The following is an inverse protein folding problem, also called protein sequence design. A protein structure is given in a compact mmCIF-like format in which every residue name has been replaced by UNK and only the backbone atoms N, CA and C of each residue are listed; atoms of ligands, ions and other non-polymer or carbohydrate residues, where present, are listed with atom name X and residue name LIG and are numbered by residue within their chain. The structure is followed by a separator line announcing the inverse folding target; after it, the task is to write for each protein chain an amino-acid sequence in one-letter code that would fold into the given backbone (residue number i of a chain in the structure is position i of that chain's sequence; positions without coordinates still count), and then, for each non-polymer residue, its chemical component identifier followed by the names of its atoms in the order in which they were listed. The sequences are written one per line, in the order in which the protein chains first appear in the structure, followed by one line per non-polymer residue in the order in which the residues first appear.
data_IF_073635863298
#
_entry.id   IF_073635863298
#
_cell.length_a   1.000
_cell.length_b   1.000
_cell.length_c   1.000
_cell.angle_alpha   90.00
_cell.angle_beta   90.00
_cell.angle_gamma   90.00
#
_symmetry.space_group_name_H-M   'P 1'
#
loop_
_entity.id
_entity.type
_entity.pdbx_description
1 polymer ?
#
# COMPACT_ATOMS: atom_id res chain seq x y z
N UNK A 1 -81.81 -2.05 10.01
CA UNK A 1 -82.42 -0.83 10.42
C UNK A 1 -82.15 0.41 9.60
N UNK A 2 -82.47 0.95 9.14
CA UNK A 2 -84.15 2.05 8.61
C UNK A 2 -82.94 3.84 9.29
N UNK A 3 -82.61 4.48 8.33
CA UNK A 3 -82.60 6.19 8.60
C UNK A 3 -84.03 6.56 9.34
N UNK A 4 -83.44 7.83 9.88
CA UNK A 4 -84.59 8.48 10.50
C UNK A 4 -83.72 9.47 11.96
N UNK A 5 -83.23 10.28 12.19
CA UNK A 5 -83.73 11.82 12.15
C UNK A 5 -82.99 12.34 12.62
N UNK A 6 -82.19 13.47 12.06
CA UNK A 6 -83.08 14.95 11.85
C UNK A 6 -81.61 15.81 11.65
N UNK A 7 -82.37 16.75 10.29
CA UNK A 7 -83.43 17.87 10.40
C UNK A 7 -83.35 18.93 11.49
N UNK A 8 -83.30 20.20 11.42
CA UNK A 8 -83.00 21.50 10.07
C UNK A 8 -82.64 22.46 10.97
N UNK A 9 -81.79 23.51 10.03
CA UNK A 9 -82.24 24.78 10.15
C UNK A 9 -81.18 25.51 9.82
N UNK A 10 -81.04 26.56 8.65
CA UNK A 10 -81.97 26.97 8.20
C UNK A 10 -80.95 27.76 6.33
N UNK A 11 -82.35 28.10 5.83
CA UNK A 11 -81.65 29.11 4.05
C UNK A 11 -80.84 30.29 4.52
N UNK A 12 -80.44 30.86 3.64
CA UNK A 12 -80.24 31.35 2.31
C UNK A 12 -79.49 31.85 1.11
N UNK A 13 -80.20 31.21 0.06
CA UNK A 13 -79.81 31.87 -1.32
C UNK A 13 -78.67 31.70 -2.03
N UNK A 14 -78.97 30.52 -3.17
CA UNK A 14 -78.18 30.76 -4.37
C UNK A 14 -78.30 32.12 -5.23
N UNK A 15 -77.66 32.74 -5.52
CA UNK A 15 -76.79 33.38 -6.52
C UNK A 15 -76.08 34.48 -6.34
N UNK A 16 -74.76 34.29 -6.60
CA UNK A 16 -74.01 35.06 -8.12
C UNK A 16 -72.37 34.49 -7.94
N UNK A 17 -72.04 34.45 -9.42
CA UNK A 17 -70.98 33.65 -10.11
C UNK A 17 -70.03 34.56 -9.11
N UNK A 18 -68.58 33.95 -9.52
CA UNK A 18 -67.42 34.66 -9.41
C UNK A 18 -66.95 34.83 -7.87
N UNK A 19 -65.80 33.81 -7.60
CA UNK A 19 -64.61 33.80 -6.78
C UNK A 19 -64.32 32.98 -6.18
N UNK A 20 -62.94 32.93 -5.79
CA UNK A 20 -62.26 31.72 -5.26
C UNK A 20 -62.52 30.00 -5.10
N UNK A 21 -62.10 30.27 -6.55
CA UNK A 21 -60.65 28.31 -6.32
C UNK A 21 -59.73 28.40 -7.09
N UNK A 22 -58.46 29.16 -6.51
CA UNK A 22 -57.06 28.87 -6.67
C UNK A 22 -56.34 29.73 -6.09
N UNK A 23 -56.22 28.82 -4.73
CA UNK A 23 -54.96 28.88 -4.01
C UNK A 23 -54.24 27.49 -3.70
N UNK A 24 -54.67 26.42 -3.69
CA UNK A 24 -54.57 25.36 -4.18
C UNK A 24 -53.29 23.90 -4.80
N UNK A 25 -53.57 25.05 -5.95
CA UNK A 25 -52.49 24.23 -7.08
C UNK A 25 -51.21 25.49 -7.98
N UNK A 26 -51.34 26.49 -6.81
CA UNK A 26 -50.24 27.79 -7.89
C UNK A 26 -48.44 26.97 -6.90
N UNK A 27 -48.60 27.26 -5.62
CA UNK A 27 -47.47 26.97 -4.81
C UNK A 27 -46.82 25.72 -5.57
N UNK A 28 -47.19 24.79 -5.49
CA UNK A 28 -46.27 23.57 -5.76
C UNK A 28 -46.38 23.79 -7.32
N UNK A 29 -46.20 24.44 -8.28
CA UNK A 29 -45.59 24.72 -9.38
C UNK A 29 -44.38 25.70 -9.40
N UNK A 30 -44.96 26.50 -8.78
CA UNK A 30 -43.78 27.67 -8.66
C UNK A 30 -42.82 27.58 -7.47
N UNK A 31 -42.95 26.31 -6.58
CA UNK A 31 -42.09 26.08 -5.68
C UNK A 31 -41.07 24.98 -6.43
N UNK A 32 -41.62 23.89 -7.35
CA UNK A 32 -40.97 23.17 -8.26
C UNK A 32 -40.48 23.54 -9.56
N UNK A 33 -40.65 24.98 -9.90
CA UNK A 33 -40.31 25.87 -11.03
C UNK A 33 -38.77 26.60 -10.50
N UNK A 34 -38.85 26.68 -8.72
CA UNK A 34 -37.74 27.12 -8.68
C UNK A 34 -36.27 25.94 -8.44
N UNK A 35 -37.04 25.26 -7.63
CA UNK A 35 -36.52 23.57 -7.52
C UNK A 35 -35.25 23.68 -8.55
N UNK A 36 -36.66 23.60 -9.84
CA UNK A 36 -35.31 22.81 -11.16
C UNK A 36 -34.55 24.10 -11.48
N UNK A 37 -35.04 25.63 -11.35
CA UNK A 37 -34.22 26.39 -11.46
C UNK A 37 -32.19 26.88 -10.81
N UNK A 38 -33.00 25.58 -9.81
CA UNK A 38 -31.55 25.82 -8.61
C UNK A 38 -30.78 24.59 -8.84
N UNK A 39 -31.27 23.80 -9.46
CA UNK A 39 -30.88 22.61 -9.46
C UNK A 39 -29.98 22.85 -11.41
N UNK A 40 -30.78 23.40 -12.11
CA UNK A 40 -30.15 23.34 -13.36
C UNK A 40 -28.56 24.72 -13.06
N UNK A 41 -28.60 25.59 -12.64
CA UNK A 41 -27.59 26.16 -12.09
C UNK A 41 -26.27 25.71 -11.47
N UNK A 42 -26.22 24.61 -10.58
CA UNK A 42 -26.09 24.38 -9.38
C UNK A 42 -25.07 23.05 -11.02
N UNK A 43 -25.93 22.26 -11.62
CA UNK A 43 -25.44 21.76 -12.78
C UNK A 43 -24.10 22.40 -13.85
N UNK A 44 -25.02 23.70 -14.14
CA UNK A 44 -24.21 24.71 -14.75
C UNK A 44 -22.61 24.71 -14.19
N UNK A 45 -22.53 24.83 -13.04
CA UNK A 45 -20.87 25.19 -12.56
C UNK A 45 -20.81 23.63 -12.20
N UNK A 46 -20.91 22.51 -12.12
CA UNK A 46 -20.25 21.50 -12.33
C UNK A 46 -20.01 20.98 -13.39
N UNK A 47 -20.80 21.72 -14.91
CA UNK A 47 -20.15 21.58 -15.69
C UNK A 47 -18.75 21.98 -16.03
N UNK A 48 -18.83 23.70 -15.87
CA UNK A 48 -18.22 24.39 -15.73
C UNK A 48 -16.60 24.13 -14.96
N UNK A 49 -16.89 23.45 -14.25
CA UNK A 49 -16.03 22.76 -12.38
C UNK A 49 -15.57 21.76 -13.30
N UNK A 50 -15.96 20.89 -14.58
CA UNK A 50 -15.42 19.42 -15.27
C UNK A 50 -14.52 19.48 -16.34
N UNK A 51 -15.12 20.97 -17.08
CA UNK A 51 -13.78 21.23 -18.14
C UNK A 51 -12.57 21.67 -17.96
N UNK A 52 -13.02 22.68 -16.37
CA UNK A 52 -11.53 22.86 -15.80
C UNK A 52 -10.33 21.65 -15.28
N UNK A 53 -11.10 20.74 -14.78
CA UNK A 53 -10.10 19.53 -13.81
C UNK A 53 -10.69 18.31 -14.83
N UNK A 54 -10.23 17.82 -16.30
CA UNK A 54 -10.99 16.65 -16.46
C UNK A 54 -10.33 15.42 -16.36
N UNK A 55 -8.68 15.54 -15.59
CA UNK A 55 -8.70 14.52 -15.21
C UNK A 55 -8.90 13.38 -14.67
N UNK A 56 -9.82 13.67 -13.54
CA UNK A 56 -11.16 13.39 -12.03
C UNK A 56 -11.10 14.81 -11.36
N UNK A 57 -12.24 14.30 -10.90
CA UNK A 57 -12.96 15.32 -10.32
C UNK A 57 -14.25 14.89 -9.46
N UNK A 58 -13.99 15.30 -8.26
CA UNK A 58 -15.06 15.44 -7.22
C UNK A 58 -15.40 16.83 -6.56
N UNK A 59 -16.58 17.15 -6.51
CA UNK A 59 -16.95 18.53 -5.78
C UNK A 59 -18.16 18.62 -5.13
N UNK A 60 -18.35 18.97 -3.61
CA UNK A 60 -19.39 19.08 -3.07
C UNK A 60 -20.26 20.37 -3.62
N UNK A 61 -21.45 19.55 -4.26
CA UNK A 61 -22.88 20.84 -4.72
C UNK A 61 -23.18 21.47 -3.98
N UNK A 62 -22.94 21.28 -2.35
CA UNK A 62 -23.69 22.26 -1.79
C UNK A 62 -22.36 23.13 -1.28
N UNK A 63 -21.72 23.29 -1.76
CA UNK A 63 -20.84 24.37 -1.02
C UNK A 63 -19.82 24.98 -2.44
N UNK A 64 -19.27 23.76 -3.58
CA UNK A 64 -18.89 24.19 -4.84
C UNK A 64 -17.05 23.91 -4.21
N UNK A 65 -17.51 22.99 -3.63
CA UNK A 65 -15.57 22.90 -3.17
C UNK A 65 -14.85 21.62 -3.03
N UNK A 66 -13.82 21.08 -3.61
CA UNK A 66 -13.57 19.57 -3.68
C UNK A 66 -13.41 19.36 -2.38
N UNK A 67 -13.55 18.07 -2.00
CA UNK A 67 -13.03 17.28 -1.17
C UNK A 67 -11.41 16.77 -0.94
N UNK A 68 -11.21 16.76 -0.27
CA UNK A 68 -9.07 16.68 -0.49
C UNK A 68 -8.92 15.27 0.32
N UNK A 69 -9.94 14.80 0.60
CA UNK A 69 -9.69 13.08 1.61
C UNK A 69 -11.13 12.22 1.80
N UNK A 70 -10.77 11.72 1.53
CA UNK A 70 -12.25 10.38 1.44
C UNK A 70 -12.20 9.47 0.54
N UNK A 71 -12.75 8.28 -0.37
CA UNK A 71 -13.28 7.43 -0.98
C UNK A 71 -14.07 7.76 -1.49
N UNK A 72 -14.25 8.00 -3.19
CA UNK A 72 -15.13 8.81 -4.06
C UNK A 72 -15.74 6.86 -4.78
N UNK A 73 -17.03 6.99 -4.66
CA UNK A 73 -17.63 5.67 -4.68
C UNK A 73 -19.12 5.88 -5.67
N UNK A 74 -19.45 5.82 -6.98
CA UNK A 74 -20.37 6.61 -8.18
C UNK A 74 -21.89 5.76 -7.42
N UNK A 75 -22.89 5.90 -7.59
CA UNK A 75 -24.40 5.40 -7.45
C UNK A 75 -24.48 4.81 -8.68
N UNK A 76 -25.21 3.71 -8.56
CA UNK A 76 -26.01 3.12 -9.59
C UNK A 76 -26.88 3.82 -10.44
N UNK A 77 -27.83 4.67 -10.34
CA UNK A 77 -28.93 5.27 -10.62
C UNK A 77 -28.43 6.43 -11.38
N UNK A 78 -27.25 6.54 -11.00
CA UNK A 78 -26.60 8.05 -12.35
C UNK A 78 -25.70 7.67 -13.33
N UNK A 79 -25.24 6.41 -13.23
CA UNK A 79 -23.97 5.79 -14.15
C UNK A 79 -24.77 6.52 -15.88
N UNK A 80 -23.87 5.96 -16.33
CA UNK A 80 -23.17 7.00 -17.46
C UNK A 80 -24.12 8.18 -18.08
N UNK A 81 -23.98 9.08 -16.89
CA UNK A 81 -24.59 10.22 -17.42
C UNK A 81 -23.32 11.26 -18.21
N UNK A 82 -23.32 11.80 -19.50
CA UNK A 82 -21.90 11.92 -20.08
C UNK A 82 -22.18 13.39 -20.95
N UNK A 83 -23.34 13.61 -20.35
CA UNK A 83 -24.10 15.09 -21.34
C UNK A 83 -24.41 16.05 -20.42
N UNK A 84 -24.29 17.56 -20.19
CA UNK A 84 -24.74 18.49 -19.73
C UNK A 84 -26.68 18.38 -19.52
N UNK A 85 -26.88 18.28 -20.40
CA UNK A 85 -28.54 17.85 -20.36
C UNK A 85 -28.64 16.70 -19.17
N UNK A 86 -27.53 15.90 -19.28
CA UNK A 86 -28.11 14.66 -17.99
C UNK A 86 -27.60 14.85 -16.75
N UNK A 87 -26.59 16.15 -16.50
CA UNK A 87 -26.17 16.49 -15.30
C UNK A 87 -27.45 16.82 -13.97
N UNK A 88 -28.67 17.38 -14.46
CA UNK A 88 -29.51 17.72 -13.96
C UNK A 88 -30.14 16.51 -12.70
N UNK A 89 -30.13 15.21 -13.34
CA UNK A 89 -30.87 14.02 -12.81
C UNK A 89 -29.56 13.85 -12.04
N UNK A 90 -28.69 13.64 -12.15
CA UNK A 90 -26.88 13.41 -11.53
C UNK A 90 -27.36 14.55 -10.05
N UNK A 91 -27.37 16.16 -10.09
CA UNK A 91 -27.08 16.82 -9.00
C UNK A 91 -28.67 16.66 -8.39
N UNK A 92 -29.81 16.16 -8.91
CA UNK A 92 -30.86 15.74 -8.19
C UNK A 92 -31.01 14.83 -7.20
N UNK A 93 -30.05 13.40 -7.89
CA UNK A 93 -29.65 12.65 -6.80
C UNK A 93 -28.69 12.81 -5.80
N UNK A 94 -27.47 13.37 -5.86
CA UNK A 94 -26.75 13.85 -5.22
C UNK A 94 -27.50 14.50 -4.28
N UNK A 95 -28.06 15.67 -4.48
CA UNK A 95 -28.68 16.65 -3.40
C UNK A 95 -30.16 15.79 -2.12
N UNK A 96 -30.38 14.62 -2.57
CA UNK A 96 -31.67 14.01 -2.24
C UNK A 96 -30.20 12.72 -1.34
N UNK A 97 -28.80 13.03 -1.46
CA UNK A 97 -27.81 11.83 -1.01
C UNK A 97 -26.74 12.77 0.07
N UNK A 98 -25.67 12.55 -0.54
CA UNK A 98 -24.63 12.99 0.29
C UNK A 98 -23.97 14.42 -0.37
N UNK A 99 -24.31 14.96 -1.56
CA UNK A 99 -24.56 15.62 -1.76
C UNK A 99 -23.17 16.41 -2.57
N UNK A 100 -22.10 15.05 -3.39
CA UNK A 100 -21.48 15.35 -4.24
C UNK A 100 -21.64 14.40 -5.45
N UNK A 101 -20.87 14.99 -6.36
CA UNK A 101 -20.64 15.00 -7.67
C UNK A 101 -19.09 14.40 -8.49
N UNK A 102 -19.03 13.37 -8.45
CA UNK A 102 -17.98 12.93 -9.37
C UNK A 102 -17.91 12.43 -10.54
N UNK A 103 -16.46 12.66 -11.41
CA UNK A 103 -16.61 12.34 -12.53
C UNK A 103 -15.37 12.70 -13.12
N UNK A 104 -14.78 11.83 -14.78
CA UNK A 104 -14.00 12.29 -15.40
C UNK A 104 -13.97 12.27 -16.92
N UNK A 105 -12.89 13.00 -17.52
CA UNK A 105 -13.51 13.07 -18.85
C UNK A 105 -12.68 11.80 -19.59
N UNK A 106 -13.02 10.95 -20.21
CA UNK A 106 -12.70 9.69 -21.48
C UNK A 106 -12.12 10.56 -22.62
N UNK A 107 -10.88 10.44 -23.11
CA UNK A 107 -10.40 11.10 -24.13
C UNK A 107 -10.34 10.47 -25.11
N UNK A 108 -10.98 8.83 -25.17
CA UNK A 108 -10.55 8.03 -26.23
C UNK A 108 -12.13 8.04 -27.02
N UNK A 109 -13.24 8.30 -26.26
CA UNK A 109 -14.81 8.73 -26.81
C UNK A 109 -15.09 10.25 -26.84
N UNK A 110 -14.35 11.15 -25.87
CA UNK A 110 -14.20 12.48 -26.10
C UNK A 110 -15.54 12.87 -25.05
N UNK A 111 -16.13 11.78 -23.94
CA UNK A 111 -17.28 12.16 -22.78
C UNK A 111 -16.58 12.53 -21.72
N UNK A 112 -17.74 13.21 -21.22
CA UNK A 112 -17.30 13.31 -19.61
C UNK A 112 -18.36 12.26 -19.04
N UNK A 113 -18.24 11.97 -18.03
CA UNK A 113 -18.70 10.75 -17.37
C UNK A 113 -19.37 11.59 -15.73
N UNK A 114 -20.34 11.81 -15.39
CA UNK A 114 -21.01 12.26 -14.15
C UNK A 114 -21.62 11.29 -13.26
N UNK A 115 -21.12 11.26 -11.83
CA UNK A 115 -22.30 10.19 -10.87
C UNK A 115 -22.09 10.86 -9.86
N UNK A 116 -23.91 10.82 -9.27
CA UNK A 116 -23.82 10.97 -7.77
C UNK A 116 -22.60 10.16 -7.30
N UNK A 117 -21.93 11.02 -6.39
CA UNK A 117 -21.25 9.95 -5.34
C UNK A 117 -21.32 9.86 -4.13
N UNK A 118 -20.98 9.30 -3.45
CA UNK A 118 -20.92 8.76 -1.79
C UNK A 118 -19.54 8.86 -1.76
N UNK A 119 -18.96 9.37 -0.25
CA UNK A 119 -17.61 9.55 0.00
C UNK A 119 -18.11 8.88 1.29
N UNK A 120 -16.86 7.85 1.60
CA UNK A 120 -16.35 7.06 2.48
C UNK A 120 -15.32 7.67 3.43
N UNK A 121 -15.00 7.26 4.55
CA UNK A 121 -13.55 7.79 5.47
C UNK A 121 -12.91 6.80 4.64
N UNK A 122 -11.67 7.21 4.38
CA UNK A 122 -10.65 6.41 4.15
C UNK A 122 -10.24 5.19 4.54
N UNK A 123 -9.93 5.14 5.84
CA UNK A 123 -9.94 3.64 6.77
C UNK A 123 -11.04 2.97 6.34
N UNK A 124 -11.97 3.16 5.59
CA UNK A 124 -13.24 2.03 5.49
C UNK A 124 -13.05 1.34 3.83
N UNK A 125 -11.98 1.18 3.75
CA UNK A 125 -11.49 0.82 1.64
C UNK A 125 -12.99 -0.50 1.53
N UNK A 126 -12.45 -1.15 2.50
CA UNK A 126 -13.57 -2.13 2.25
C UNK A 126 -15.20 -1.88 2.31
N UNK A 127 -15.60 -1.30 3.10
CA UNK A 127 -17.10 -0.81 2.86
C UNK A 127 -16.93 0.28 1.76
N UNK A 128 -15.84 0.54 1.39
CA UNK A 128 -16.26 1.54 -0.44
C UNK A 128 -16.53 0.56 -0.92
N UNK A 129 -15.46 -0.82 -1.32
CA UNK A 129 -15.32 -1.66 -2.20
C UNK A 129 -16.63 -2.54 -2.36
N UNK A 130 -17.46 -2.43 -1.22
CA UNK A 130 -18.44 -3.32 -1.13
C UNK A 130 -19.44 -2.63 -1.72
N UNK A 131 -19.43 -1.16 -1.46
CA UNK A 131 -20.58 -0.38 -1.74
C UNK A 131 -20.47 -0.32 -3.71
N UNK A 132 -19.19 -0.27 -3.74
CA UNK A 132 -18.91 -0.01 -5.25
C UNK A 132 -18.83 -1.14 -6.27
N UNK A 133 -18.92 -2.68 -5.77
CA UNK A 133 -19.93 -3.85 -6.17
C UNK A 133 -21.38 -3.62 -6.04
N UNK A 134 -21.50 -3.59 -5.11
CA UNK A 134 -22.73 -3.06 -5.17
C UNK A 134 -23.86 -2.25 -6.24
N UNK A 135 -23.29 -1.80 -6.59
CA UNK A 135 -23.59 -0.11 -7.23
C UNK A 135 -23.06 -0.27 -8.83
N UNK A 136 -22.42 -1.70 -9.18
CA UNK A 136 -21.60 -2.04 -10.61
C UNK A 136 -20.81 -0.92 -10.92
N UNK A 137 -19.92 -0.44 -9.93
CA UNK A 137 -18.73 0.59 -10.23
C UNK A 137 -17.48 -0.41 -10.65
N UNK A 138 -16.30 -0.34 -11.83
CA UNK A 138 -15.26 -0.44 -11.86
C UNK A 138 -14.31 -0.14 -10.68
N UNK A 139 -14.28 0.41 -10.16
CA UNK A 139 -13.41 1.20 -8.99
C UNK A 139 -14.22 1.66 -8.18
N UNK A 140 -13.39 2.39 -7.02
CA UNK A 140 -13.19 2.99 -6.03
C UNK A 140 -12.46 4.49 -6.34
N UNK A 141 -12.11 5.41 -5.62
CA UNK A 141 -11.17 6.38 -5.88
C UNK A 141 -10.96 7.16 -4.67
N UNK A 142 -9.39 7.07 -4.45
CA UNK A 142 -9.46 7.75 -3.17
C UNK A 142 -9.02 9.08 -2.94
N UNK A 143 -9.10 10.00 -2.90
CA UNK A 143 -9.11 11.23 -3.22
C UNK A 143 -7.79 12.15 -2.37
N UNK A 144 -7.13 11.86 -1.74
CA UNK A 144 -5.84 12.45 -0.79
C UNK A 144 -4.60 11.43 -1.89
N UNK A 145 -4.88 10.88 -2.58
CA UNK A 145 -3.80 9.85 -3.53
C UNK A 145 -3.93 10.06 -5.06
N UNK A 146 -5.32 10.65 -5.36
CA UNK A 146 -6.05 10.36 -6.49
C UNK A 146 -5.70 9.08 -7.23
N UNK A 147 -6.11 8.12 -6.68
CA UNK A 147 -5.74 6.48 -6.72
C UNK A 147 -7.14 5.44 -6.57
N UNK A 148 -7.43 4.97 -8.03
CA UNK A 148 -8.04 3.93 -8.32
C UNK A 148 -8.17 2.56 -8.18
N UNK A 149 -8.95 2.05 -7.15
CA UNK A 149 -8.49 0.63 -6.94
C UNK A 149 -9.87 0.05 -7.17
N UNK A 150 -9.53 -0.86 -8.25
CA UNK A 150 -10.37 -1.80 -8.38
C UNK A 150 -11.13 -2.95 -7.43
N UNK A 151 -12.84 -2.64 -8.08
CA UNK A 151 -13.54 -3.56 -7.25
C UNK A 151 -13.18 -4.96 -6.61
N UNK A 152 -13.04 -5.70 -8.37
CA UNK A 152 -12.14 -7.08 -8.16
C UNK A 152 -10.77 -7.47 -8.39
N UNK A 153 -10.39 -6.61 -7.85
CA UNK A 153 -8.71 -6.17 -7.66
C UNK A 153 -8.12 -7.06 -6.91
N UNK A 154 -6.39 -7.31 -6.82
CA UNK A 154 -5.59 -7.62 -5.93
C UNK A 154 -5.98 -7.54 -4.23
N UNK A 155 -6.69 -6.23 -4.37
CA UNK A 155 -6.05 -5.57 -3.23
C UNK A 155 -7.87 -5.90 -2.62
N UNK A 156 -8.95 -6.48 -3.05
CA UNK A 156 -10.52 -6.70 -2.99
C UNK A 156 -10.51 -7.59 -2.19
N UNK A 157 -9.26 -8.80 -2.78
CA UNK A 157 -9.29 -10.68 -2.77
C UNK A 157 -8.65 -10.47 -1.53
N UNK A 158 -7.69 -9.38 -0.81
CA UNK A 158 -6.75 -9.56 0.50
C UNK A 158 -7.96 -9.04 1.47
N UNK A 159 -8.26 -8.03 1.20
CA UNK A 159 -9.76 -7.62 2.07
C UNK A 159 -10.77 -8.77 1.96
N UNK A 160 -11.49 -9.65 1.17
CA UNK A 160 -12.00 -10.01 1.62
C UNK A 160 -11.83 -11.64 2.35
N UNK A 161 -10.44 -12.09 2.03
CA UNK A 161 -9.27 -12.93 2.64
C UNK A 161 -9.29 -12.36 3.95
N UNK A 162 -9.33 -11.16 4.30
CA UNK A 162 -8.90 -10.57 5.89
C UNK A 162 -7.52 -10.69 6.51
N UNK A 163 -6.57 -11.26 5.28
CA UNK A 163 -5.42 -11.86 5.64
C UNK A 163 -4.31 -11.22 4.08
N UNK A 164 -3.51 -10.70 4.54
CA UNK A 164 -2.37 -10.61 3.62
C UNK A 164 -1.25 -11.76 3.88
N UNK A 165 -0.50 -12.27 3.01
CA UNK A 165 0.36 -12.96 2.74
C UNK A 165 1.74 -12.21 2.29
N UNK A 166 2.95 -12.51 3.58
CA UNK A 166 4.34 -12.24 3.25
C UNK A 166 5.34 -13.41 3.21
N UNK A 167 6.00 -13.23 1.64
CA UNK A 167 7.15 -14.48 1.51
C UNK A 167 8.09 -13.43 2.20
N UNK A 168 8.82 -14.15 3.17
CA UNK A 168 10.02 -14.29 3.54
C UNK A 168 11.11 -15.09 3.88
N UNK A 169 12.22 -14.75 3.60
CA UNK A 169 13.86 -15.39 3.68
C UNK A 169 13.63 -15.91 5.40
N UNK A 170 13.40 -15.40 6.54
CA UNK A 170 12.98 -15.11 7.52
C UNK A 170 14.78 -15.75 8.16
N UNK A 171 16.13 -14.78 7.27
CA UNK A 171 17.65 -15.78 7.89
C UNK A 171 18.37 -13.96 7.29
N UNK A 172 17.72 -13.19 7.28
CA UNK A 172 18.23 -11.60 6.77
C UNK A 172 18.06 -10.68 8.13
N UNK A 173 19.54 -10.67 8.78
CA UNK A 173 19.10 -9.35 9.81
C UNK A 173 19.55 -8.33 9.68
N UNK A 174 19.26 -6.90 10.30
CA UNK A 174 18.24 -6.66 11.08
C UNK A 174 16.67 -6.90 10.42
N UNK A 175 16.49 -6.99 8.97
CA UNK A 175 15.62 -7.09 8.19
C UNK A 175 14.04 -7.87 8.65
N UNK A 176 14.45 -9.31 8.31
CA UNK A 176 13.25 -10.46 8.26
C UNK A 176 14.56 -11.62 9.36
N UNK A 177 14.17 -11.44 10.24
CA UNK A 177 14.26 -13.39 11.03
C UNK A 177 13.20 -14.16 11.96
N UNK A 178 12.92 -15.16 11.69
CA UNK A 178 11.87 -16.05 12.29
C UNK A 178 12.81 -16.97 13.38
N UNK A 179 12.48 -17.00 14.61
CA UNK A 179 13.32 -17.43 15.66
C UNK A 179 11.97 -18.78 15.25
N UNK A 180 12.80 -20.11 15.42
CA UNK A 180 11.89 -20.96 15.47
C UNK A 180 11.45 -21.05 16.77
N UNK A 181 10.17 -22.14 16.39
CA UNK A 181 9.38 -22.27 18.17
C UNK A 181 10.40 -23.03 19.08
N UNK A 182 10.92 -24.18 19.25
CA UNK A 182 11.68 -24.86 19.05
C UNK A 182 13.27 -24.76 20.34
N UNK A 183 13.36 -22.93 19.40
CA UNK A 183 14.51 -22.10 20.37
C UNK A 183 14.26 -21.32 21.32
N UNK A 184 13.13 -21.03 21.57
CA UNK A 184 12.29 -20.14 22.18
C UNK A 184 12.75 -20.69 23.87
N UNK A 185 12.58 -21.65 24.22
CA UNK A 185 12.76 -22.04 25.81
C UNK A 185 14.34 -21.72 26.13
N UNK A 186 15.31 -21.63 24.81
CA UNK A 186 16.69 -21.43 25.55
C UNK A 186 16.80 -19.81 25.35
N UNK A 187 16.03 -19.17 24.72
CA UNK A 187 16.92 -18.17 24.12
C UNK A 187 16.07 -16.74 25.13
N UNK A 188 15.33 -16.86 26.29
CA UNK A 188 14.71 -16.23 26.72
C UNK A 188 15.86 -15.44 27.81
N UNK A 189 16.90 -15.39 27.61
CA UNK A 189 18.31 -14.26 28.60
C UNK A 189 18.92 -13.46 28.08
N UNK A 190 18.35 -13.07 26.66
CA UNK A 190 19.32 -12.05 26.22
C UNK A 190 18.66 -10.61 25.56
N UNK A 191 17.48 -10.10 26.17
CA UNK A 191 17.04 -9.09 25.23
C UNK A 191 16.78 -8.12 26.17
N UNK A 192 17.64 -7.53 26.84
CA UNK A 192 17.31 -5.86 27.60
C UNK A 192 17.34 -4.77 26.08
N UNK A 193 18.28 -4.87 24.69
CA UNK A 193 17.56 -4.39 23.70
C UNK A 193 16.38 -4.81 22.44
N UNK A 194 16.02 -6.51 22.86
CA UNK A 194 15.26 -6.70 22.24
C UNK A 194 13.81 -7.10 22.76
N UNK A 195 13.58 -6.85 24.01
CA UNK A 195 12.35 -6.21 24.59
C UNK A 195 11.61 -5.03 23.57
N UNK A 196 12.30 -4.41 22.98
CA UNK A 196 11.85 -3.34 21.95
C UNK A 196 11.48 -4.25 20.29
N UNK A 197 11.96 -5.43 20.24
CA UNK A 197 12.00 -5.84 19.16
C UNK A 197 11.10 -6.52 18.63
N UNK A 198 11.14 -7.50 20.05
CA UNK A 198 10.08 -8.40 20.47
C UNK A 198 8.39 -7.86 20.12
N UNK A 199 8.05 -6.77 20.82
CA UNK A 199 6.63 -5.92 20.38
C UNK A 199 6.05 -5.74 19.21
N UNK A 200 7.03 -6.22 18.50
CA UNK A 200 6.70 -6.31 17.22
C UNK A 200 6.39 -7.25 16.21
N UNK A 201 6.86 -8.11 17.13
CA UNK A 201 7.30 -9.70 16.44
C UNK A 201 5.90 -10.40 16.22
N UNK A 202 5.71 -10.93 15.40
CA UNK A 202 4.61 -12.14 14.92
C UNK A 202 4.53 -13.39 14.77
N UNK A 203 4.15 -13.95 16.02
CA UNK A 203 3.89 -15.56 15.91
C UNK A 203 2.91 -15.74 15.26
N UNK A 204 4.20 -17.04 14.39
CA UNK A 204 2.96 -18.17 13.77
C UNK A 204 3.44 -19.46 13.92
N UNK A 205 3.08 -20.32 13.52
CA UNK A 205 3.21 -21.92 13.82
C UNK A 205 4.63 -22.62 13.62
N UNK A 206 5.50 -21.45 12.49
CA UNK A 206 6.89 -22.41 12.04
C UNK A 206 8.08 -21.65 13.51
N UNK A 207 7.65 -20.29 13.86
CA UNK A 207 8.29 -19.27 14.45
C UNK A 207 7.38 -17.95 14.89
N UNK A 208 8.51 -17.19 15.28
CA UNK A 208 8.13 -15.70 15.70
C UNK A 208 8.83 -14.63 14.57
N UNK A 209 8.63 -14.31 13.70
CA UNK A 209 9.23 -13.23 12.51
C UNK A 209 9.40 -11.75 13.07
N UNK A 210 10.56 -11.34 13.53
CA UNK A 210 10.81 -9.58 13.53
C UNK A 210 12.22 -9.05 12.78
N UNK A 211 11.96 -7.87 13.02
CA UNK A 211 12.91 -7.19 11.73
C UNK A 211 12.35 -5.71 11.09
N UNK A 212 13.31 -5.12 10.60
CA UNK A 212 12.39 -3.96 10.20
C UNK A 212 11.86 -4.12 8.81
N UNK A 213 12.05 -5.30 8.02
CA UNK A 213 10.97 -5.65 7.17
C UNK A 213 9.96 -5.91 7.49
N UNK A 214 9.50 -6.73 8.39
CA UNK A 214 8.80 -7.45 8.97
C UNK A 214 7.65 -6.68 9.71
N UNK A 215 8.08 -5.18 10.24
CA UNK A 215 7.65 -4.43 11.13
C UNK A 215 6.90 -3.08 9.87
N UNK A 216 7.77 -3.15 8.48
CA UNK A 216 7.55 -2.32 7.36
C UNK A 216 6.21 -3.31 7.18
N UNK A 217 5.83 -4.82 6.70
CA UNK A 217 4.71 -5.73 6.36
C UNK A 217 3.81 -5.70 7.64
N UNK A 218 3.83 -5.16 8.89
CA UNK A 218 2.95 -5.19 9.50
C UNK A 218 2.17 -3.71 9.19
N UNK A 219 2.85 -2.84 8.81
CA UNK A 219 2.09 -1.38 8.97
C UNK A 219 1.91 -1.72 7.51
N UNK A 220 2.29 -1.77 6.31
CA UNK A 220 0.70 -2.09 5.51
C UNK A 220 -0.56 -3.08 5.98
N UNK A 221 -0.22 -4.28 6.29
CA UNK A 221 -1.27 -4.68 6.90
C UNK A 221 -2.45 -3.89 7.68
N UNK A 222 -1.80 -3.69 8.69
CA UNK A 222 -2.23 -2.59 9.77
C UNK A 222 -3.03 -1.52 8.93
N UNK A 223 -2.47 -0.64 7.79
CA UNK A 223 -3.23 0.10 7.12
C UNK A 223 -4.72 0.38 6.06
N UNK A 224 -4.26 -1.34 5.67
CA UNK A 224 -5.11 -1.85 5.04
C UNK A 224 -6.34 -2.50 5.67
N UNK A 225 -6.04 -2.02 7.07
CA UNK A 225 -7.17 -3.10 8.02
C UNK A 225 -7.00 -4.64 8.12
N UNK A 226 -6.11 -5.48 7.53
CA UNK A 226 -6.20 -6.60 7.87
C UNK A 226 -4.84 -7.77 8.72
N UNK A 227 -5.44 -9.01 8.95
CA UNK A 227 -4.04 -9.97 9.14
C UNK A 227 -3.18 -9.86 8.75
N UNK A 228 -1.89 -10.46 9.29
CA UNK A 228 -0.86 -10.24 8.58
C UNK A 228 -0.72 -11.99 9.12
N UNK A 229 0.01 -12.79 7.47
CA UNK A 229 0.81 -13.97 7.72
C UNK A 229 2.25 -14.09 6.92
N UNK A 230 2.93 -14.66 7.26
CA UNK A 230 4.24 -15.25 6.69
C UNK A 230 3.95 -16.42 6.00
N UNK A 231 4.98 -16.35 4.88
CA UNK A 231 5.27 -17.61 4.06
C UNK A 231 6.46 -17.70 3.85
N UNK A 232 7.39 -18.57 4.04
CA UNK A 232 8.71 -19.24 4.26
C UNK A 232 8.99 -19.23 2.64
N UNK A 233 9.75 -18.52 2.39
CA UNK A 233 10.80 -18.82 1.05
C UNK A 233 11.98 -19.28 1.54
N UNK A 234 13.26 -18.63 0.21
CA UNK A 234 14.42 -18.72 0.15
C UNK A 234 15.04 -17.85 -1.05
N UNK A 235 16.34 -17.07 -1.05
CA UNK A 235 17.09 -16.56 -1.79
C UNK A 235 16.90 -17.54 -3.28
N UNK A 236 17.03 -18.33 -2.85
CA UNK A 236 17.32 -19.38 -4.69
C UNK A 236 15.55 -19.30 -5.53
N UNK A 237 14.80 -19.85 -4.67
CA UNK A 237 12.94 -19.88 -4.86
C UNK A 237 12.59 -19.15 -5.32
N UNK A 238 12.70 -17.57 -4.17
CA UNK A 238 12.06 -16.22 -4.16
C UNK A 238 11.49 -16.09 -5.36
N UNK A 239 12.21 -15.87 -6.65
CA UNK A 239 11.56 -15.58 -7.83
C UNK A 239 10.00 -16.40 -7.90
N UNK A 240 10.50 -18.04 -8.37
CA UNK A 240 9.84 -19.19 -8.16
C UNK A 240 8.68 -18.88 -7.23
N UNK A 241 8.51 -18.09 -6.43
CA UNK A 241 7.46 -18.56 -5.23
C UNK A 241 6.63 -17.35 -5.61
N UNK A 242 7.21 -16.56 -6.01
CA UNK A 242 6.46 -14.85 -6.35
C UNK A 242 5.41 -14.83 -7.80
N UNK A 243 6.08 -16.38 -8.35
CA UNK A 243 5.16 -16.56 -9.88
C UNK A 243 4.65 -17.56 -10.18
N UNK A 244 4.67 -18.40 -8.86
CA UNK A 244 3.79 -19.49 -8.63
C UNK A 244 1.99 -19.47 -8.81
N UNK A 245 1.68 -20.33 -9.39
CA UNK A 245 -0.21 -20.26 -9.62
C UNK A 245 -0.53 -21.62 -9.10
N UNK A 246 -1.46 -21.96 -7.64
CA UNK A 246 -1.59 -20.36 -7.22
C UNK A 246 -0.71 -19.81 -6.37
N UNK A 247 -0.84 -18.69 -6.18
CA UNK A 247 0.20 -17.93 -5.34
C UNK A 247 0.21 -18.58 -3.85
N UNK A 248 1.46 -18.38 -3.45
CA UNK A 248 1.64 -18.59 -2.16
C UNK A 248 1.55 -17.91 -0.92
N UNK A 249 1.93 -16.57 -1.64
CA UNK A 249 1.57 -15.09 -1.00
C UNK A 249 1.06 -14.31 -1.95
N UNK A 250 1.31 -13.08 -1.36
CA UNK A 250 0.49 -11.53 -2.25
C UNK A 250 2.27 -10.88 -2.66
N UNK A 251 2.84 -10.75 -1.50
CA UNK A 251 3.99 -9.57 -1.45
C UNK A 251 5.16 -10.47 -1.12
N UNK A 252 6.70 -10.05 -1.19
CA UNK A 252 7.80 -10.79 -0.88
C UNK A 252 8.23 -9.31 0.11
N UNK A 253 9.09 -9.73 1.20
CA UNK A 253 9.95 -8.52 2.12
C UNK A 253 11.18 -9.31 2.95
N UNK A 254 12.22 -8.29 2.85
CA UNK A 254 12.97 -9.13 3.97
C UNK A 254 14.40 -8.41 3.30
N UNK A 255 14.93 -7.49 2.89
CA UNK A 255 15.97 -7.20 2.15
C UNK A 255 16.10 -7.01 0.44
N UNK A 256 15.30 -7.07 -0.36
CA UNK A 256 14.72 -7.36 -1.57
C UNK A 256 15.14 -6.04 -2.38
N UNK A 257 16.62 -6.16 -2.83
CA UNK A 257 17.05 -5.26 -3.34
C UNK A 257 16.20 -4.89 -4.94
N UNK A 258 15.86 -3.37 -5.11
CA UNK A 258 15.31 -3.00 -6.20
C UNK A 258 16.31 -3.12 -7.44
N UNK A 259 15.81 -3.55 -8.38
CA UNK A 259 17.32 -4.25 -9.80
C UNK A 259 15.63 -4.57 -10.80
N UNK A 260 16.43 -3.25 -11.98
CA UNK A 260 15.62 -3.94 -13.28
C UNK A 260 15.50 -5.09 -13.77
N UNK A 261 15.88 -5.79 -13.70
CA UNK A 261 16.13 -7.09 -14.21
C UNK A 261 14.85 -7.90 -13.47
N UNK A 262 14.42 -7.57 -12.04
CA UNK A 262 13.41 -7.74 -11.25
C UNK A 262 12.06 -7.34 -12.12
N UNK A 263 12.39 -5.88 -12.38
CA UNK A 263 11.15 -5.19 -12.75
C UNK A 263 10.87 -5.23 -14.15
N UNK A 264 11.63 -6.28 -15.45
CA UNK A 264 11.01 -6.65 -16.27
C UNK A 264 9.80 -7.77 -15.99
N UNK A 265 10.05 -8.67 -14.95
CA UNK A 265 9.05 -9.97 -14.87
C UNK A 265 8.16 -9.49 -13.07
N UNK A 266 8.33 -8.55 -13.07
CA UNK A 266 7.84 -8.55 -11.33
C UNK A 266 7.53 -7.30 -11.20
N UNK A 267 6.85 -6.51 -10.10
CA UNK A 267 6.34 -5.47 -9.41
C UNK A 267 7.30 -5.38 -8.57
N UNK A 268 7.47 -4.09 -8.14
CA UNK A 268 8.35 -3.77 -7.56
C UNK A 268 8.08 -2.40 -6.87
N UNK A 269 8.05 -2.68 -5.40
CA UNK A 269 7.33 -1.18 -4.64
C UNK A 269 8.70 0.26 -4.70
N UNK A 270 8.06 0.98 -4.34
CA UNK A 270 9.48 2.67 -4.42
C UNK A 270 10.25 1.93 -2.77
N UNK A 271 11.50 2.29 -3.10
CA UNK A 271 12.48 1.94 -1.97
C UNK A 271 11.71 2.57 -0.28
N UNK A 272 12.15 1.66 0.31
CA UNK A 272 12.12 1.68 1.45
C UNK A 272 12.86 2.30 2.07
N UNK A 273 14.29 1.67 2.13
CA UNK A 273 15.57 1.42 2.84
C UNK A 273 16.75 1.64 1.79
N UNK A 274 17.79 2.60 1.84
CA UNK A 274 19.11 2.27 1.40
C UNK A 274 19.84 1.63 1.43
N UNK A 275 20.38 0.92 0.51
CA UNK A 275 21.24 -0.46 -0.10
C UNK A 275 22.40 -0.25 -0.30
N UNK A 276 23.32 -1.32 -0.48
CA UNK A 276 24.30 -1.30 -1.27
C UNK A 276 25.53 -2.54 -0.72
N UNK A 277 26.24 -3.00 -1.70
CA UNK A 277 27.32 -4.30 -1.06
C UNK A 277 27.91 -3.73 -0.65
N UNK A 278 28.39 -4.11 0.64
CA UNK A 278 29.60 -4.47 1.16
C UNK A 278 30.29 -5.37 1.83
N UNK A 279 30.86 -5.71 3.20
CA UNK A 279 31.61 -6.89 3.63
C UNK A 279 31.90 -6.73 5.21
N UNK A 280 31.83 -7.41 5.31
CA UNK A 280 31.99 -8.01 6.88
C UNK A 280 33.48 -8.89 6.36
N UNK A 281 34.93 -8.55 7.45
CA UNK A 281 36.02 -9.48 7.60
C UNK A 281 35.84 -9.27 9.22
N UNK A 282 37.48 -9.82 9.66
CA UNK A 282 37.81 -9.99 10.80
C UNK A 282 38.11 -8.40 11.35
N UNK A 283 38.22 -8.02 12.56
CA UNK A 283 38.28 -6.90 12.81
C UNK A 283 40.01 -6.33 12.73
N UNK A 284 40.93 -7.16 13.08
CA UNK A 284 42.08 -7.30 12.71
C UNK A 284 42.99 -6.75 11.37
N UNK A 285 41.58 -7.20 10.15
CA UNK A 285 42.18 -7.23 9.10
C UNK A 285 41.58 -6.26 7.98
N UNK A 286 40.71 -5.20 8.97
CA UNK A 286 40.25 -4.09 8.41
C UNK A 286 40.54 -3.39 7.33
N UNK A 287 41.60 -2.94 7.34
CA UNK A 287 42.64 -2.18 6.96
C UNK A 287 43.28 -3.45 5.53
N UNK A 288 43.02 -4.20 5.14
CA UNK A 288 43.50 -5.26 4.18
C UNK A 288 42.89 -5.35 3.15
N UNK A 289 41.25 -4.92 3.97
CA UNK A 289 40.35 -4.60 2.47
C UNK A 289 39.76 -3.61 2.25
N UNK A 290 40.15 -2.81 1.05
CA UNK A 290 39.32 -1.52 1.14
C UNK A 290 38.75 -1.25 -0.36
N UNK A 291 38.98 -2.12 -1.13
CA UNK A 291 38.60 -2.52 -2.67
C UNK A 291 38.37 -4.02 -3.13
N UNK A 292 37.72 -4.20 -3.92
CA UNK A 292 37.59 -5.70 -4.82
C UNK A 292 38.78 -5.84 -5.09
N UNK A 293 39.84 -5.29 -5.50
CA UNK A 293 41.14 -5.74 -6.04
C UNK A 293 42.32 -6.43 -4.43
N UNK A 294 41.56 -5.99 -3.62
CA UNK A 294 42.45 -6.27 -2.34
C UNK A 294 41.43 -7.62 -1.89
N UNK A 295 40.22 -7.62 -2.70
CA UNK A 295 40.05 -9.17 -2.26
C UNK A 295 40.12 -10.33 -3.41
N UNK A 296 39.90 -10.05 -4.62
CA UNK A 296 40.07 -10.65 -5.78
C UNK A 296 41.85 -11.29 -5.75
N UNK A 297 41.83 -12.24 -4.71
CA UNK A 297 43.41 -12.36 -4.47
C UNK A 297 42.98 -13.70 -4.34
N UNK A 298 44.43 -15.10 -4.96
CA UNK A 298 43.79 -16.54 -5.00
C UNK A 298 44.27 -17.06 -3.13
N UNK A 299 44.53 -16.32 -2.65
CA UNK A 299 44.94 -16.70 -0.63
C UNK A 299 43.12 -16.25 0.29
N UNK A 300 42.44 -15.36 -0.64
CA UNK A 300 41.20 -14.87 0.24
C UNK A 300 40.35 -15.85 0.00
N UNK A 301 39.26 -16.52 0.81
CA UNK A 301 37.86 -16.77 0.43
C UNK A 301 37.36 -16.19 1.09
N UNK A 302 36.53 -15.92 0.27
CA UNK A 302 35.02 -14.90 -0.35
C UNK A 302 33.88 -15.90 0.69
N UNK A 303 33.20 -16.07 1.23
CA UNK A 303 31.44 -16.66 1.95
C UNK A 303 30.65 -16.02 1.45
N UNK A 304 29.66 -16.77 0.58
CA UNK A 304 28.04 -15.73 0.50
C UNK A 304 27.30 -17.10 0.92
N UNK A 305 26.15 -16.53 0.97
CA UNK A 305 24.97 -17.38 0.68
C UNK A 305 24.04 -17.68 -0.72
N UNK A 306 23.93 -19.12 -0.87
CA UNK A 306 23.28 -19.45 -2.14
C UNK A 306 21.95 -18.75 -2.57
N UNK A 307 22.05 -18.16 -3.63
CA UNK A 307 21.34 -17.31 -4.65
C UNK A 307 21.49 -15.53 -3.92
N UNK A 308 20.39 -14.65 -4.62
CA UNK A 308 20.12 -13.48 -4.35
C UNK A 308 21.22 -12.72 -4.67
N UNK A 309 21.77 -11.66 -4.71
CA UNK A 309 22.48 -10.68 -5.24
C UNK A 309 23.82 -10.68 -4.90
N UNK A 310 24.29 -11.41 -3.33
CA UNK A 310 25.03 -11.39 -2.70
C UNK A 310 26.08 -12.31 -4.07
N UNK A 311 25.81 -13.62 -3.90
CA UNK A 311 26.59 -14.71 -4.55
C UNK A 311 27.09 -14.40 -6.18
N UNK A 312 25.63 -13.75 -6.96
CA UNK A 312 25.76 -13.21 -7.86
C UNK A 312 26.76 -12.00 -7.93
N UNK A 313 27.14 -11.07 -7.22
CA UNK A 313 27.68 -10.45 -6.90
C UNK A 313 29.25 -10.71 -6.96
N UNK A 314 29.47 -11.56 -6.22
CA UNK A 314 31.01 -12.25 -5.89
C UNK A 314 31.05 -12.57 -7.18
N UNK A 315 30.56 -13.73 -8.07
CA UNK A 315 30.94 -14.43 -8.99
C UNK A 315 31.20 -13.44 -10.44
N UNK A 316 30.68 -12.28 -10.51
CA UNK A 316 30.72 -11.27 -11.21
C UNK A 316 32.08 -10.58 -10.90
N UNK A 317 32.21 -10.23 -9.58
CA UNK A 317 33.46 -9.39 -9.64
C UNK A 317 34.92 -10.01 -9.27
N UNK A 318 34.91 -11.29 -8.57
CA UNK A 318 36.36 -11.64 -7.79
C UNK A 318 36.23 -12.88 -9.10
N UNK A 319 37.04 -13.01 -9.74
CA UNK A 319 37.91 -13.81 -10.25
C UNK A 319 38.87 -14.93 -10.35
N UNK A 320 39.75 -14.60 -9.20
CA UNK A 320 40.78 -15.03 -8.71
C UNK A 320 40.38 -15.47 -7.34
N UNK A 321 39.94 -14.89 -6.35
CA UNK A 321 39.53 -15.41 -4.69
C UNK A 321 39.04 -16.90 -4.75
N UNK A 322 38.99 -17.51 -3.58
CA UNK A 322 37.87 -18.82 -3.52
C UNK A 322 36.59 -18.34 -2.84
N UNK A 323 35.65 -18.66 -3.88
CA UNK A 323 34.28 -17.82 -3.28
C UNK A 323 33.84 -19.66 -2.77
N UNK A 324 33.33 -19.52 -1.66
CA UNK A 324 32.33 -20.92 -0.96
C UNK A 324 31.05 -20.40 -0.42
N UNK A 325 30.17 -20.90 -1.21
CA UNK A 325 28.94 -20.89 -0.97
C UNK A 325 28.60 -21.42 0.44
N UNK A 326 28.20 -20.73 1.31
CA UNK A 326 27.30 -21.75 2.86
C UNK A 326 25.71 -21.28 2.87
N UNK A 327 25.42 -22.30 3.42
CA UNK A 327 23.95 -22.76 3.30
C UNK A 327 23.10 -21.68 3.88
N UNK A 328 23.59 -21.45 5.27
CA UNK A 328 22.89 -20.61 5.86
C UNK A 328 23.44 -19.17 6.45
N UNK A 329 23.09 -18.34 5.92
CA UNK A 329 23.25 -16.82 5.55
C UNK A 329 24.17 -16.32 7.12
N UNK A 330 23.08 -16.56 8.02
CA UNK A 330 23.28 -16.47 9.67
C UNK A 330 24.24 -17.29 10.21
N UNK A 331 24.92 -18.13 9.58
CA UNK A 331 25.97 -18.71 10.83
C UNK A 331 27.43 -18.28 10.11
N UNK A 332 27.32 -17.43 8.46
CA UNK A 332 28.38 -16.42 7.91
C UNK A 332 29.69 -15.50 8.70
N UNK A 333 28.97 -14.56 9.14
CA UNK A 333 29.66 -13.89 10.16
C UNK A 333 30.36 -14.70 11.50
N UNK A 334 29.58 -15.54 11.58
CA UNK A 334 30.87 -16.21 12.93
C UNK A 334 32.05 -16.91 12.18
N UNK A 335 31.60 -17.52 11.06
CA UNK A 335 32.48 -18.40 10.34
C UNK A 335 33.73 -17.34 9.86
N UNK A 336 33.43 -16.52 9.87
CA UNK A 336 34.21 -15.03 9.16
C UNK A 336 35.47 -14.97 10.62
N UNK A 337 34.55 -14.20 11.64
CA UNK A 337 34.98 -14.33 12.81
C UNK A 337 36.19 -15.21 13.53
N UNK A 338 36.00 -16.48 13.04
CA UNK A 338 36.40 -17.10 13.19
C UNK A 338 37.81 -17.93 12.29
N UNK A 339 37.66 -17.20 11.42
CA UNK A 339 38.45 -17.35 10.31
C UNK A 339 38.36 -18.83 9.38
N UNK A 340 37.21 -19.33 9.07
CA UNK A 340 36.45 -20.47 8.24
C UNK A 340 36.57 -19.32 6.85
N UNK A 341 36.21 -18.05 6.47
CA UNK A 341 36.42 -17.48 5.86
C UNK A 341 37.14 -15.84 6.28
N UNK A 342 37.63 -15.65 5.05
CA UNK A 342 38.41 -14.36 5.00
C UNK A 342 37.47 -12.89 4.83
N UNK A 343 36.17 -12.84 4.25
CA UNK A 343 35.14 -12.12 3.64
C UNK A 343 34.16 -12.58 3.61
N UNK A 344 33.06 -12.19 3.61
CA UNK A 344 31.70 -11.86 3.78
C UNK A 344 31.34 -11.19 2.64
N UNK A 345 30.63 -11.44 1.82
CA UNK A 345 29.90 -10.35 0.59
C UNK A 345 28.60 -10.40 1.15
N UNK A 346 28.35 -8.93 1.70
CA UNK A 346 26.87 -8.34 2.27
C UNK A 346 26.51 -7.35 1.88
N UNK A 347 25.65 -6.29 2.84
CA UNK A 347 25.21 -5.05 2.25
C UNK A 347 25.35 -4.61 3.36
N UNK A 348 25.36 -2.95 3.73
CA UNK A 348 25.21 -2.08 4.35
C UNK A 348 23.91 -2.20 5.65
N UNK A 349 23.10 -2.44 4.95
CA UNK A 349 21.90 -2.85 6.09
C UNK A 349 21.99 -4.09 6.64
N UNK A 350 22.77 -4.75 6.90
CA UNK A 350 23.22 -6.34 7.62
C UNK A 350 24.61 -5.87 8.02
N UNK A 351 25.87 -5.23 7.62
CA UNK A 351 27.08 -5.39 8.30
C UNK A 351 26.68 -4.55 9.91
N UNK A 352 26.47 -3.61 9.75
CA UNK A 352 26.58 -2.88 11.17
C UNK A 352 25.48 -3.34 12.29
N UNK A 353 24.35 -4.52 11.80
CA UNK A 353 24.35 -5.35 12.91
C UNK A 353 25.13 -6.69 13.56
N UNK A 354 26.38 -6.88 12.97
CA UNK A 354 27.12 -7.91 12.67
C UNK A 354 28.32 -7.44 13.88
N UNK A 355 28.74 -6.19 12.98
CA UNK A 355 29.95 -5.24 13.69
C UNK A 355 29.80 -5.06 14.82
N UNK A 356 28.15 -4.52 15.22
CA UNK A 356 27.44 -4.04 16.81
C UNK A 356 27.90 -5.34 17.79
N UNK A 357 27.48 -6.30 17.01
CA UNK A 357 26.94 -7.84 18.27
C UNK A 357 27.89 -8.83 17.97
N UNK A 358 28.81 -8.88 17.07
CA UNK A 358 30.28 -9.56 17.34
C UNK A 358 31.38 -8.55 17.11
N UNK A 359 32.30 -7.71 18.07
CA UNK A 359 33.00 -7.12 17.96
C UNK A 359 34.66 -7.83 17.31
N UNK A 360 34.88 -8.95 16.98
CA UNK A 360 35.70 -9.65 16.06
C UNK A 360 35.34 -9.06 14.54
N UNK A 361 34.52 -8.97 14.36
CA UNK A 361 34.10 -8.59 13.09
C UNK A 361 34.19 -6.99 12.68
N UNK A 362 34.23 -6.22 11.61
CA UNK A 362 34.52 -5.17 10.80
C UNK A 362 33.93 -5.26 9.59
N UNK A 363 33.00 -3.92 9.45
CA UNK A 363 32.86 -3.37 8.07
C UNK A 363 33.53 -2.11 7.51
N UNK A 364 34.18 -2.56 6.60
CA UNK A 364 35.22 -1.17 6.28
C UNK A 364 35.18 -0.15 5.37
N UNK A 365 33.70 -1.38 4.95
CA UNK A 365 33.11 -0.20 3.70
C UNK A 365 31.38 0.11 4.01
N UNK A 366 31.10 0.38 4.63
CA UNK A 366 29.85 1.05 5.41
C UNK A 366 29.57 2.06 4.83
N UNK A 367 30.41 3.13 4.43
CA UNK A 367 30.21 4.48 4.26
C UNK A 367 30.92 4.99 2.36
N UNK A 368 31.54 3.44 2.01
CA UNK A 368 31.99 2.99 0.47
C UNK A 368 31.40 2.11 0.08
N UNK A 369 30.29 1.46 0.51
CA UNK A 369 29.80 0.28 -0.44
C UNK A 369 30.10 0.35 -2.07
N UNK A 370 30.00 -0.98 -3.22
CA UNK A 370 30.76 -1.39 -4.07
C UNK A 370 29.29 -0.85 -4.64
N UNK A 371 28.18 -0.83 -4.35
CA UNK A 371 26.68 -0.89 -5.04
C UNK A 371 26.19 0.32 -4.22
N UNK A 372 24.92 1.07 -5.14
CA UNK A 372 24.12 1.93 -4.64
C UNK A 372 22.56 1.22 -5.06
N UNK A 373 21.47 1.03 -4.24
CA UNK A 373 20.50 0.99 -4.98
C UNK A 373 19.27 1.27 -3.56
N UNK A 374 18.23 0.66 -3.33
CA UNK A 374 16.95 0.78 -2.35
C UNK A 374 16.50 -0.32 -2.47
N UNK A 375 16.17 -1.20 -0.88
CA UNK A 375 15.26 -2.37 -0.45
C UNK A 375 14.06 -2.07 -1.21
N UNK A 376 12.99 -2.44 -1.44
CA UNK A 376 11.41 -2.40 -1.60
C UNK A 376 10.65 -3.58 -1.33
N UNK A 377 9.47 -3.46 -1.49
CA UNK A 377 8.76 -4.95 -1.84
C UNK A 377 7.87 -5.56 -3.37
N UNK A 378 8.49 -6.80 -3.07
CA UNK A 378 8.33 -7.73 -4.41
C UNK A 378 7.16 -8.40 -4.68
N UNK A 379 6.28 -8.28 -5.58
CA UNK A 379 5.14 -9.05 -6.34
C UNK A 379 4.82 -8.94 -7.39
N UNK A 380 3.56 -10.13 -7.55
CA UNK A 380 3.74 -11.19 -9.20
C UNK A 380 3.29 -9.83 -10.07
N UNK A 381 3.37 -9.64 -11.00
CA UNK A 381 3.07 -8.99 -12.34
C UNK A 381 2.15 -8.86 -12.39
N UNK A 382 1.12 -7.61 -13.23
CA UNK A 382 -0.71 -7.55 -13.27
C UNK A 382 -1.63 -7.37 -11.85
N UNK A 383 -0.76 -6.55 -10.91
CA UNK A 383 -0.98 -6.73 -9.85
C UNK A 383 -0.53 -4.86 -9.17
N UNK A 384 -1.10 -4.45 -10.13
CA UNK A 384 -0.73 -3.15 -10.58
C UNK A 384 -1.57 -1.89 -9.05
N UNK A 385 -2.80 -2.67 -8.83
CA UNK A 385 -3.48 -2.13 -7.56
C UNK A 385 -2.84 -2.25 -6.40
N UNK A 386 -2.35 -3.52 -6.09
CA UNK A 386 -1.38 -4.06 -4.72
C UNK A 386 -0.34 -3.06 -4.58
N UNK A 387 0.56 -3.40 -6.07
CA UNK A 387 1.38 -1.90 -5.88
C UNK A 387 1.17 -0.21 -5.56
N UNK A 388 0.55 0.08 -6.23
CA UNK A 388 -0.36 1.24 -5.39
C UNK A 388 -0.49 1.88 -4.26
N UNK A 389 -1.24 0.51 -3.76
CA UNK A 389 -1.43 0.53 -1.87
C UNK A 389 -0.02 0.62 -1.52
N UNK A 390 0.52 -0.61 -1.44
CA UNK A 390 2.17 -0.52 -1.39
C UNK A 390 3.19 0.78 -0.96
N UNK A 391 2.86 1.40 -2.09
CA UNK A 391 3.60 2.77 -2.15
C UNK A 391 2.99 3.93 -1.87
N UNK A 392 1.50 3.68 -1.93
CA UNK A 392 1.06 4.64 -0.75
C UNK A 392 0.76 4.68 0.77
N UNK A 393 1.31 3.54 1.09
CA UNK A 393 1.51 3.27 2.77
C UNK A 393 2.80 3.46 2.71
N UNK A 394 4.04 3.33 2.17
CA UNK A 394 5.23 3.73 2.08
C UNK A 394 5.66 5.06 1.88
N UNK A 395 4.49 6.02 1.40
CA UNK A 395 4.64 7.18 1.16
C UNK A 395 3.93 8.28 2.76
N UNK A 396 3.06 7.40 3.14
CA UNK A 396 2.16 7.99 4.01
C UNK A 396 3.05 7.61 5.17
N UNK A 397 3.74 6.89 5.31
CA UNK A 397 4.87 6.00 6.26
C UNK A 397 6.29 6.90 6.47
N UNK A 398 6.40 7.50 5.52
CA UNK A 398 7.22 8.67 5.20
C UNK A 398 6.96 9.87 5.69
N UNK A 399 5.89 10.25 5.34
CA UNK A 399 5.17 11.85 6.17
C UNK A 399 4.84 11.74 7.45
N UNK A 400 4.69 11.29 7.73
CA UNK A 400 4.07 10.99 8.84
C UNK A 400 5.25 10.39 10.06
N UNK A 401 6.18 10.05 9.70
CA UNK A 401 7.26 9.55 10.08
C UNK A 401 7.63 8.64 10.95
N UNK A 402 6.74 7.61 10.73
CA UNK A 402 6.47 6.12 11.42
C UNK A 402 7.95 5.52 10.51
N UNK A 403 8.18 5.73 9.67
CA UNK A 403 9.23 5.13 8.54
C UNK A 403 10.59 5.48 9.53
N UNK A 404 10.80 6.77 9.67
CA UNK A 404 12.10 7.12 10.32
C UNK A 404 11.96 6.35 11.66
N UNK A 405 11.15 6.72 12.50
CA UNK A 405 11.36 5.59 13.79
C UNK A 405 11.50 4.03 13.72
N UNK A 406 11.28 3.76 12.53
CA UNK A 406 11.76 2.46 12.34
C UNK A 406 13.05 2.30 12.42
N UNK A 407 13.64 3.44 11.38
CA UNK A 407 14.74 3.32 11.09
C UNK A 407 15.84 3.57 11.86
N UNK A 408 15.58 4.65 12.92
CA UNK A 408 16.47 4.89 14.12
C UNK A 408 16.04 3.24 15.60
N UNK A 409 15.09 3.23 15.38
CA UNK A 409 14.87 1.58 16.30
C UNK A 409 15.82 0.66 15.72
N UNK A 410 16.33 0.49 14.45
CA UNK A 410 16.77 -0.79 14.10
C UNK A 410 18.15 -0.33 13.72
N UNK A 411 18.66 1.35 14.12
CA UNK A 411 20.00 1.52 13.99
C UNK A 411 20.18 1.92 12.08
N UNK A 412 19.42 1.89 11.33
CA UNK A 412 19.57 2.39 9.80
C UNK A 412 19.42 3.25 9.20
N UNK A 413 19.93 4.31 10.20
CA UNK A 413 19.75 5.52 9.19
C UNK A 413 21.19 5.98 8.61
N UNK A 414 20.83 5.50 7.42
CA UNK A 414 21.69 5.70 6.49
C UNK A 414 20.95 6.58 5.05
N UNK A 415 21.34 7.79 5.24
CA UNK A 415 20.88 8.86 4.23
C UNK A 415 21.97 8.33 3.48
N UNK A 416 21.32 7.86 1.80
CA UNK A 416 21.91 8.71 0.71
C UNK A 416 21.04 10.08 0.91
N UNK A 417 22.09 11.24 0.78
CA UNK A 417 21.87 12.71 0.19
C UNK A 417 21.02 12.18 -1.28
#
# INVERSE_FOLDING_TARGET
MIRERLKIWLLIAVLTICGTSSFASCSSNEDNATEQRNISGISDKVWAFSQTYPDRFTIDIRTMTEPTEGIAVGYAATQNSHSRDQLDKVVSHALQHEGYVGGWYNSEDGLYYFDSTKLFPENDLKGALQFGKENGQYSVFILSTYTAIPIDGKVAEILDRGTILFGTTGDYRPLSFCEPKEQREQSQVCLDSAESCLRSAVSQPDGTYWGFGIEVANEIAKRLGVNIEFKKTSWPTLTADVLTEPQIFDLAIGGITITNARRETMLMSDGYLANGKTILCRSTEADRYKTLADIDKPEVTVMVNPGGLNEKFANENLTHANIVVHQKNEEIPTLVAEGAADVMITEITEAPYYVQTDTRLAAPLLNAPFTHGEIGVLMQKGQEDLLQMVNNVIRQMKSDGSLRKLHEKYGLVYAYE
#
